data_IF_737616308454
#
_entry.id   IF_737616308454
#
_cell.length_a   1.000
_cell.length_b   1.000
_cell.length_c   1.000
_cell.angle_alpha   90.00
_cell.angle_beta   90.00
_cell.angle_gamma   90.00
#
_symmetry.space_group_name_H-M   'P 1'
#
loop_
_entity.id
_entity.type
_entity.pdbx_description
1 polymer ?
#
# COMPACT_ATOMS: atom_id res chain seq x y z
N UNK A 1 -4.39 13.83 -16.17
CA UNK A 1 -4.86 12.40 -16.24
C UNK A 1 -5.25 12.35 -14.64
N UNK A 2 -4.06 12.67 -14.07
CA UNK A 2 -4.66 12.42 -12.27
C UNK A 2 -5.96 12.70 -12.11
N UNK A 3 -6.64 14.05 -12.39
CA UNK A 3 -8.01 14.42 -11.76
C UNK A 3 -8.72 13.28 -12.02
N UNK A 4 -8.84 12.82 -13.55
CA UNK A 4 -9.92 12.20 -14.54
C UNK A 4 -10.18 10.60 -13.07
N UNK A 5 -8.82 10.22 -12.77
CA UNK A 5 -8.64 8.70 -12.13
C UNK A 5 -9.48 9.22 -10.42
N UNK A 6 -9.04 10.22 -9.66
CA UNK A 6 -9.33 10.84 -8.70
C UNK A 6 -10.74 10.74 -8.62
N UNK A 7 -11.89 11.23 -9.90
CA UNK A 7 -13.26 11.19 -10.03
C UNK A 7 -14.00 9.50 -9.95
N UNK A 8 -13.13 8.90 -10.03
CA UNK A 8 -13.66 7.33 -10.78
C UNK A 8 -13.45 6.70 -9.34
N UNK A 9 -12.55 6.92 -8.80
CA UNK A 9 -12.43 6.58 -6.86
C UNK A 9 -13.37 6.13 -6.10
N UNK A 10 -14.35 5.23 -5.24
CA UNK A 10 -15.85 5.16 -4.99
C UNK A 10 -15.23 5.85 -3.89
N UNK A 11 -16.37 6.53 -3.20
CA UNK A 11 -16.44 7.15 -2.39
C UNK A 11 -16.34 6.77 -0.62
N UNK A 12 -15.03 7.23 -0.02
CA UNK A 12 -14.86 6.33 1.04
C UNK A 12 -16.03 6.26 2.37
N UNK A 13 -15.90 5.09 2.85
CA UNK A 13 -17.30 5.36 4.11
C UNK A 13 -17.19 6.14 4.71
N UNK A 14 -18.60 6.79 5.06
CA UNK A 14 -18.93 7.82 5.61
C UNK A 14 -18.80 8.09 7.01
N UNK A 15 -18.81 6.61 7.82
CA UNK A 15 -18.55 6.12 9.31
C UNK A 15 -17.22 6.79 9.50
N UNK A 16 -16.38 6.89 8.49
CA UNK A 16 -15.07 7.17 9.00
C UNK A 16 -14.91 8.72 9.02
N UNK A 17 -15.16 9.35 8.46
CA UNK A 17 -14.80 10.93 8.14
C UNK A 17 -15.95 11.47 9.54
N UNK A 18 -16.92 10.79 9.46
CA UNK A 18 -17.64 11.40 10.60
C UNK A 18 -16.96 11.06 12.24
N UNK A 19 -16.54 9.51 12.56
CA UNK A 19 -15.84 9.68 13.57
C UNK A 19 -14.40 10.36 13.43
N UNK A 20 -13.51 11.28 12.58
CA UNK A 20 -12.38 11.30 12.40
C UNK A 20 -12.99 12.95 13.09
N UNK A 21 -14.28 13.66 11.95
CA UNK A 21 -14.37 15.13 12.74
C UNK A 21 -15.26 15.03 13.94
N UNK A 22 -15.59 13.70 14.48
CA UNK A 22 -15.78 14.02 15.84
C UNK A 22 -14.86 13.97 17.08
N UNK A 23 -13.44 13.20 16.89
CA UNK A 23 -12.64 12.96 17.52
C UNK A 23 -12.06 13.87 17.57
N UNK A 24 -11.77 15.22 16.84
CA UNK A 24 -10.69 16.24 16.83
C UNK A 24 -11.50 17.71 17.11
N UNK A 25 -13.16 17.63 16.92
CA UNK A 25 -14.14 18.72 17.72
C UNK A 25 -13.85 18.78 18.83
N UNK A 26 -13.78 19.42 19.97
CA UNK A 26 -13.21 19.56 21.12
C UNK A 26 -14.61 19.88 21.73
N UNK A 27 -15.84 20.28 21.00
CA UNK A 27 -17.39 20.64 21.33
C UNK A 27 -17.53 18.66 21.81
N UNK A 28 -17.22 17.97 21.12
CA UNK A 28 -17.75 16.72 21.58
C UNK A 28 -17.42 15.92 22.14
N UNK A 29 -17.95 14.79 22.70
CA UNK A 29 -17.83 13.94 23.78
C UNK A 29 -17.70 12.29 22.99
N UNK A 30 -17.09 11.55 24.16
CA UNK A 30 -17.21 10.43 23.58
C UNK A 30 -18.46 9.14 23.21
N UNK A 31 -19.63 10.14 23.66
CA UNK A 31 -21.02 9.65 23.21
C UNK A 31 -21.17 9.87 21.77
N UNK A 32 -20.90 11.30 21.36
CA UNK A 32 -20.90 11.32 20.03
C UNK A 32 -20.10 10.18 19.10
N UNK A 33 -19.37 9.77 19.62
CA UNK A 33 -18.24 8.77 18.95
C UNK A 33 -19.24 7.34 18.84
N UNK A 34 -19.23 6.72 20.02
CA UNK A 34 -19.89 5.84 20.60
C UNK A 34 -21.09 5.94 19.68
N UNK A 35 -21.63 6.92 19.45
CA UNK A 35 -23.38 6.41 18.90
C UNK A 35 -22.82 6.48 16.72
N UNK A 36 -21.96 6.53 16.91
CA UNK A 36 -21.79 6.75 15.30
C UNK A 36 -20.95 5.24 15.40
N UNK A 37 -20.61 4.62 16.05
CA UNK A 37 -19.61 3.62 15.92
C UNK A 37 -21.38 2.43 16.20
N UNK A 38 -22.05 2.86 16.89
CA UNK A 38 -23.24 1.34 17.33
C UNK A 38 -23.72 1.52 16.42
N UNK A 39 -24.32 2.21 15.62
CA UNK A 39 -24.77 1.92 14.12
C UNK A 39 -24.14 1.55 12.91
N UNK A 40 -23.19 1.00 13.08
CA UNK A 40 -22.52 -0.13 12.42
C UNK A 40 -21.96 -1.15 13.15
N UNK A 41 -22.96 -1.99 12.97
CA UNK A 41 -22.96 -3.58 13.65
C UNK A 41 -21.24 -4.15 13.04
N UNK A 42 -21.13 -4.11 12.13
CA UNK A 42 -19.30 -4.59 11.78
C UNK A 42 -18.43 -4.35 12.44
N UNK A 43 -18.34 -2.51 12.57
CA UNK A 43 -17.61 -1.78 12.98
C UNK A 43 -17.55 -1.95 14.78
N UNK A 44 -18.90 -1.98 15.00
CA UNK A 44 -18.95 -1.87 16.81
C UNK A 44 -18.09 -3.47 17.40
N UNK A 45 -18.78 -4.68 16.15
CA UNK A 45 -17.99 -5.56 16.70
C UNK A 45 -16.45 -5.71 16.50
N UNK A 46 -15.99 -5.26 15.76
CA UNK A 46 -14.93 -4.94 15.39
C UNK A 46 -13.93 -4.56 16.64
N UNK A 47 -14.45 -3.61 16.90
CA UNK A 47 -13.96 -2.54 18.13
C UNK A 47 -14.31 -3.44 19.53
N UNK A 48 -15.03 -4.14 19.41
CA UNK A 48 -15.11 -4.99 20.71
C UNK A 48 -14.22 -6.19 20.94
N UNK A 49 -13.88 -6.65 19.42
CA UNK A 49 -13.16 -7.91 19.21
C UNK A 49 -11.30 -6.85 19.26
N UNK A 50 -10.87 -5.32 19.54
CA UNK A 50 -9.88 -5.33 19.36
C UNK A 50 -9.45 -4.49 20.85
N UNK A 51 -10.77 -4.07 21.33
CA UNK A 51 -10.56 -3.85 22.76
C UNK A 51 -10.50 -4.72 23.78
N UNK A 52 -11.29 -6.66 23.42
CA UNK A 52 -10.78 -7.80 24.36
C UNK A 52 -9.06 -8.68 23.70
N UNK A 53 -8.29 -7.79 22.56
CA UNK A 53 -7.30 -8.48 22.41
C UNK A 53 -6.39 -8.65 23.84
N UNK A 54 -5.37 -9.77 23.22
CA UNK A 54 -4.27 -9.43 24.56
C UNK A 54 -3.67 -8.63 25.30
N UNK A 55 -3.33 -7.80 24.17
CA UNK A 55 -2.24 -6.42 24.40
C UNK A 55 -3.02 -5.68 24.98
N UNK A 56 -4.06 -5.54 25.35
CA UNK A 56 -5.01 -4.38 26.10
C UNK A 56 -5.01 -4.66 27.66
N UNK A 57 -4.28 -5.87 27.69
CA UNK A 57 -4.05 -6.56 29.24
C UNK A 57 -5.42 -6.85 30.11
N UNK A 58 -6.44 -6.51 29.51
CA UNK A 58 -7.97 -6.30 30.48
C UNK A 58 -7.77 -7.16 31.46
N UNK A 59 -8.04 -7.09 32.82
CA UNK A 59 -8.90 -7.74 34.03
C UNK A 59 -10.27 -8.47 33.89
N UNK A 60 -11.17 -8.01 32.87
CA UNK A 60 -12.27 -8.05 33.09
C UNK A 60 -12.77 -7.86 30.96
N UNK A 61 -12.99 -8.64 30.45
CA UNK A 61 -13.83 -8.28 29.32
C UNK A 61 -14.68 -7.08 29.06
N UNK A 62 -13.83 -6.77 28.12
CA UNK A 62 -15.21 -5.48 27.53
C UNK A 62 -16.61 -6.10 26.90
N UNK A 63 -17.30 -5.30 27.02
CA UNK A 63 -18.91 -6.04 26.81
C UNK A 63 -19.34 -4.80 25.87
N UNK A 64 -18.86 -3.79 26.08
CA UNK A 64 -19.97 -2.87 25.59
C UNK A 64 -19.31 -1.49 24.73
N UNK A 65 -19.79 -1.10 23.50
CA UNK A 65 -18.88 -0.37 22.39
C UNK A 65 -18.07 0.91 23.40
N UNK A 66 -19.14 1.44 24.12
CA UNK A 66 -18.63 2.61 25.04
C UNK A 66 -17.88 2.55 25.96
N UNK A 67 -17.46 0.87 26.50
CA UNK A 67 -16.27 0.53 27.16
C UNK A 67 -15.44 0.59 26.12
N UNK A 68 -15.29 -0.23 25.50
CA UNK A 68 -14.49 0.00 24.17
C UNK A 68 -13.76 0.91 23.58
N UNK A 69 -14.75 2.08 23.37
CA UNK A 69 -14.26 3.03 22.96
C UNK A 69 -13.31 3.93 23.77
N UNK A 70 -13.89 4.30 25.44
CA UNK A 70 -13.19 4.36 26.61
C UNK A 70 -12.20 3.66 26.61
N UNK A 71 -11.79 2.67 26.82
CA UNK A 71 -10.49 1.85 26.85
C UNK A 71 -9.55 2.45 25.81
N UNK A 72 -9.58 2.56 24.68
CA UNK A 72 -9.14 2.56 23.34
C UNK A 72 -8.96 4.10 22.99
N UNK A 73 -9.76 4.97 23.66
CA UNK A 73 -9.49 6.06 23.18
C UNK A 73 -9.52 6.20 22.08
N UNK A 74 -10.62 8.16 21.72
CA UNK A 74 -10.95 8.33 20.31
C UNK A 74 -10.10 8.72 18.97
N UNK A 75 -8.96 8.84 19.42
CA UNK A 75 -7.92 8.72 18.28
C UNK A 75 -7.92 7.30 17.91
N UNK A 76 -7.41 6.37 18.70
CA UNK A 76 -6.99 4.64 18.20
C UNK A 76 -8.19 4.34 17.42
N UNK A 77 -9.14 5.13 17.85
CA UNK A 77 -10.40 4.61 17.56
C UNK A 77 -10.89 4.81 15.75
N UNK A 78 -10.43 6.45 15.57
CA UNK A 78 -10.27 6.62 14.37
C UNK A 78 -9.06 6.05 13.75
N UNK A 79 -8.57 5.98 14.40
CA UNK A 79 -7.77 5.21 12.93
C UNK A 79 -8.11 3.43 12.63
N UNK A 80 -8.66 2.68 13.54
CA UNK A 80 -9.06 1.50 13.40
C UNK A 80 -10.31 1.23 12.51
N UNK A 81 -11.02 2.44 12.25
CA UNK A 81 -11.76 3.06 11.58
C UNK A 81 -11.40 3.16 10.08
N UNK A 82 -10.38 3.77 10.02
CA UNK A 82 -9.84 4.10 8.84
C UNK A 82 -9.23 2.76 8.46
N UNK A 83 -8.51 2.28 8.98
CA UNK A 83 -7.73 0.91 8.44
C UNK A 83 -8.64 0.06 8.27
N UNK A 84 -9.55 -0.27 8.95
CA UNK A 84 -10.80 -1.38 8.67
C UNK A 84 -11.43 -0.76 7.45
N UNK A 85 -11.78 0.15 7.08
CA UNK A 85 -12.70 0.62 5.89
C UNK A 85 -11.52 0.72 5.03
N UNK A 86 -10.52 1.03 4.71
CA UNK A 86 -9.34 0.76 3.53
C UNK A 86 -9.14 -0.63 3.43
N UNK A 87 -9.27 -1.33 3.80
CA UNK A 87 -9.25 -2.94 3.59
C UNK A 87 -10.37 -3.50 2.99
N UNK A 88 -11.89 -3.28 3.71
CA UNK A 88 -13.17 -3.88 3.33
C UNK A 88 -13.13 -3.11 1.60
N UNK A 89 -12.67 -1.86 1.42
CA UNK A 89 -12.36 -1.14 0.20
C UNK A 89 -11.87 -1.89 -0.75
N UNK A 90 -10.61 -1.87 -0.61
CA UNK A 90 -10.06 -2.31 -1.69
C UNK A 90 -9.24 -3.86 -1.73
N UNK A 91 -9.66 -5.04 -0.97
CA UNK A 91 -9.87 -6.25 -0.68
C UNK A 91 -10.38 -7.26 -2.37
N UNK A 92 -11.39 -6.19 -3.20
CA UNK A 92 -12.35 -7.14 -3.86
C UNK A 92 -11.81 -7.49 -5.17
N UNK A 93 -11.01 -6.93 -5.82
CA UNK A 93 -10.77 -7.12 -6.94
C UNK A 93 -8.99 -7.02 -8.03
N UNK A 94 -8.35 -7.69 -7.29
CA UNK A 94 -7.30 -7.91 -8.29
C UNK A 94 -6.40 -8.65 -7.49
N UNK A 95 -5.48 -9.99 -7.89
CA UNK A 95 -4.98 -10.97 -6.98
C UNK A 95 -3.65 -10.97 -6.84
N UNK A 96 -3.43 -9.21 -7.04
CA UNK A 96 -2.41 -9.11 -6.90
C UNK A 96 -2.17 -8.08 -5.54
N UNK A 97 -3.50 -7.69 -5.10
CA UNK A 97 -4.33 -7.02 -3.99
C UNK A 97 -3.54 -7.37 -2.34
N UNK A 98 -3.69 -8.82 -2.30
CA UNK A 98 -3.72 -9.77 -1.29
C UNK A 98 -2.09 -9.83 -0.40
N UNK A 99 -0.77 -9.43 -2.20
CA UNK A 99 0.46 -9.10 -1.51
C UNK A 99 0.47 -7.88 -0.98
N UNK A 100 -0.20 -6.69 -1.50
CA UNK A 100 0.34 -5.53 -1.30
C UNK A 100 -0.85 -5.13 -0.02
N UNK A 101 -1.65 -5.90 0.52
CA UNK A 101 -2.23 -5.74 1.66
C UNK A 101 -1.26 -6.59 2.93
N UNK A 102 -0.83 -7.39 2.19
CA UNK A 102 0.69 -8.16 3.52
C UNK A 102 1.76 -7.32 4.01
N UNK A 103 1.97 -6.74 2.36
CA UNK A 103 2.85 -5.75 2.69
C UNK A 103 2.43 -4.76 3.70
N UNK A 104 1.62 -3.80 3.46
CA UNK A 104 1.20 -2.87 4.14
C UNK A 104 1.11 -3.07 5.47
N UNK A 105 0.74 -4.39 5.86
CA UNK A 105 0.19 -4.77 7.32
C UNK A 105 1.50 -4.74 7.75
N UNK A 106 2.62 -5.78 7.42
CA UNK A 106 3.96 -5.71 7.78
C UNK A 106 4.60 -4.39 8.28
N UNK A 107 4.40 -3.25 7.49
CA UNK A 107 5.19 -2.25 7.29
C UNK A 107 4.28 -1.29 8.07
N UNK A 108 3.13 -1.48 8.49
CA UNK A 108 2.60 -0.85 9.84
C UNK A 108 2.92 -1.62 10.90
N UNK A 109 3.21 -2.74 11.21
CA UNK A 109 3.82 -3.21 12.53
C UNK A 109 5.26 -2.69 12.35
N UNK A 110 5.89 -2.74 11.68
CA UNK A 110 7.31 -1.84 11.93
C UNK A 110 7.51 -0.77 12.04
N UNK A 111 6.75 0.48 11.11
CA UNK A 111 6.32 1.91 11.54
C UNK A 111 6.06 2.05 12.98
N UNK A 112 5.08 0.99 13.29
CA UNK A 112 4.64 0.97 15.00
C UNK A 112 5.78 0.84 15.63
N UNK A 113 6.49 -0.21 15.69
CA UNK A 113 7.50 -0.47 16.33
C UNK A 113 8.19 0.84 16.63
N UNK A 114 9.26 1.11 15.37
CA UNK A 114 9.94 2.21 15.22
C UNK A 114 9.44 3.62 16.30
N UNK A 115 8.11 3.75 16.18
CA UNK A 115 7.35 5.12 16.41
C UNK A 115 7.92 5.97 17.61
N UNK A 116 8.67 5.25 18.93
CA UNK A 116 9.21 5.49 19.72
C UNK A 116 10.65 6.61 19.38
N UNK A 117 11.24 5.85 18.56
CA UNK A 117 12.39 6.39 17.55
C UNK A 117 12.72 7.64 17.38
N UNK A 118 11.23 8.27 16.86
CA UNK A 118 10.72 9.45 16.25
C UNK A 118 9.76 10.16 17.50
N UNK A 119 9.26 9.36 17.96
CA UNK A 119 8.73 10.47 19.22
C UNK A 119 7.49 11.28 18.90
N UNK A 120 6.45 10.08 17.72
CA UNK A 120 4.90 9.94 17.27
C UNK A 120 4.70 8.99 17.76
N UNK A 121 3.35 8.84 17.46
CA UNK A 121 2.59 8.03 17.89
C UNK A 121 2.37 7.14 17.27
N UNK A 122 2.28 5.58 17.89
CA UNK A 122 2.63 4.44 17.61
C UNK A 122 1.14 3.82 16.71
N UNK A 123 0.07 4.39 17.31
CA UNK A 123 -1.00 4.47 16.16
C UNK A 123 -0.90 5.25 14.81
N UNK A 124 -0.60 6.44 14.98
CA UNK A 124 -0.63 6.92 13.78
C UNK A 124 0.56 6.71 12.71
N UNK A 125 1.69 5.92 13.55
CA UNK A 125 2.51 5.44 12.56
C UNK A 125 2.25 4.23 12.19
N UNK A 126 1.35 3.31 12.82
CA UNK A 126 0.81 1.87 12.00
C UNK A 126 0.12 2.57 10.93
N UNK A 127 -1.01 3.28 11.27
CA UNK A 127 -1.48 3.64 10.34
C UNK A 127 -1.18 4.43 9.11
N UNK A 128 0.24 4.93 9.33
CA UNK A 128 0.98 5.60 8.00
C UNK A 128 1.24 4.25 7.33
N UNK A 129 1.75 2.95 8.26
CA UNK A 129 2.81 2.16 7.32
C UNK A 129 1.52 1.29 6.49
N UNK A 130 0.56 1.09 7.24
CA UNK A 130 -0.41 0.81 6.72
C UNK A 130 -1.20 0.87 5.18
N UNK A 131 -0.95 2.40 5.23
CA UNK A 131 -1.49 3.34 3.85
C UNK A 131 -1.03 3.54 2.98
N UNK A 132 0.48 3.73 3.47
CA UNK A 132 1.79 4.07 2.31
C UNK A 132 1.48 3.91 0.89
N UNK A 133 0.77 2.70 0.51
CA UNK A 133 0.67 1.89 -0.55
C UNK A 133 -1.07 1.70 -1.13
N UNK A 134 -1.98 2.86 -0.54
CA UNK A 134 -3.22 2.60 -0.33
C UNK A 134 -2.99 3.33 -2.03
N UNK A 135 -2.42 4.26 -2.64
CA UNK A 135 -2.65 4.64 -4.34
C UNK A 135 -2.49 2.92 -4.93
N UNK A 136 -1.74 2.30 -4.73
CA UNK A 136 -1.18 0.91 -5.52
C UNK A 136 -3.06 0.41 -5.63
N UNK A 137 -3.55 0.25 -4.57
CA UNK A 137 -4.57 -0.61 -4.48
C UNK A 137 -6.02 0.43 -4.89
N UNK A 138 -6.08 1.49 -4.99
CA UNK A 138 -6.71 2.28 -5.35
C UNK A 138 -6.76 2.58 -7.15
N UNK A 139 -5.48 1.74 -7.59
CA UNK A 139 -5.05 2.08 -8.81
C UNK A 139 -5.83 0.58 -9.39
N UNK A 140 -5.41 -0.46 -9.04
CA UNK A 140 -6.08 -1.81 -9.19
C UNK A 140 -8.24 -1.56 -8.99
N UNK A 141 -8.60 -0.73 -7.88
CA UNK A 141 -9.47 -0.43 -8.24
C UNK A 141 -10.37 0.02 -9.10
N UNK A 142 -9.64 0.63 -9.32
CA UNK A 142 -9.86 1.53 -10.88
C UNK A 142 -10.08 0.51 -11.71
N UNK A 143 -9.87 -0.77 -12.08
CA UNK A 143 -9.47 -2.03 -12.79
C UNK A 143 -8.54 -1.30 -14.08
N UNK A 144 -7.66 -0.39 -14.08
CA UNK A 144 -6.22 0.19 -15.26
C UNK A 144 -5.88 -1.42 -15.57
N UNK A 145 -6.39 -1.49 -16.50
CA UNK A 145 -5.19 -2.89 -16.97
C UNK A 145 -3.49 -2.95 -16.82
N UNK A 146 -2.92 -1.94 -17.71
CA UNK A 146 -1.83 -1.72 -17.33
C UNK A 146 -1.77 -1.88 -16.48
N UNK A 147 -2.04 -1.29 -15.50
CA UNK A 147 -1.27 -0.99 -14.00
C UNK A 147 -1.15 -2.64 -13.55
N UNK A 148 -2.31 -3.54 -13.35
CA UNK A 148 -2.73 -4.79 -12.51
C UNK A 148 -1.28 -5.74 -14.20
N UNK A 149 -0.92 -5.08 -15.45
CA UNK A 149 0.21 -6.00 -15.86
C UNK A 149 1.66 -5.16 -15.24
N UNK A 150 2.08 -3.73 -15.21
CA UNK A 150 2.76 -3.74 -14.70
C UNK A 150 2.85 -3.99 -12.60
N UNK A 151 2.07 -4.16 -11.87
CA UNK A 151 2.16 -5.54 -11.08
C UNK A 151 2.69 -6.23 -10.78
N UNK A 152 1.72 -7.27 -12.14
CA UNK A 152 2.46 -8.42 -12.46
C UNK A 152 3.67 -8.94 -12.84
N UNK A 153 4.57 -7.74 -13.85
CA UNK A 153 5.75 -7.63 -14.27
C UNK A 153 7.09 -7.43 -12.92
N UNK A 154 6.72 -6.78 -11.82
CA UNK A 154 7.56 -6.69 -10.82
C UNK A 154 7.71 -7.74 -9.84
N UNK A 155 6.33 -8.54 -9.94
CA UNK A 155 6.08 -9.51 -9.17
C UNK A 155 5.72 -9.76 -7.25
N UNK A 156 5.26 -10.73 -6.93
CA UNK A 156 4.94 -10.68 -5.49
C UNK A 156 5.66 -9.75 -4.81
N UNK A 157 5.34 -8.62 -3.74
CA UNK A 157 6.30 -8.34 -3.12
C UNK A 157 6.99 -7.38 -3.41
N UNK A 158 6.86 -7.10 -4.92
CA UNK A 158 8.05 -6.32 -4.99
C UNK A 158 7.15 -4.41 -5.77
N UNK A 159 7.42 -3.30 -5.88
CA UNK A 159 6.62 -2.46 -5.88
C UNK A 159 6.71 -2.07 -7.17
N UNK A 160 6.41 -0.86 -8.24
CA UNK A 160 7.20 -0.50 -9.33
C UNK A 160 7.92 0.62 -8.81
N UNK A 161 8.30 1.27 -9.93
CA UNK A 161 9.13 2.43 -9.60
C UNK A 161 8.67 3.84 -9.65
N UNK A 162 8.38 4.77 -9.29
CA UNK A 162 7.78 5.52 -9.44
C UNK A 162 8.20 6.36 -11.16
N UNK A 163 9.08 5.87 -11.48
CA UNK A 163 9.30 5.88 -12.94
C UNK A 163 8.66 5.38 -14.00
N UNK A 164 9.00 4.08 -13.55
CA UNK A 164 8.00 3.50 -14.42
C UNK A 164 6.40 3.70 -14.15
N UNK A 165 5.56 4.03 -13.11
CA UNK A 165 4.19 4.22 -13.01
C UNK A 165 4.52 5.94 -13.66
N UNK A 166 4.78 6.69 -13.43
CA UNK A 166 5.04 7.81 -14.20
C UNK A 166 5.23 8.05 -15.74
N UNK A 167 5.95 7.21 -16.49
CA UNK A 167 6.06 6.82 -17.50
C UNK A 167 4.35 6.39 -17.99
N UNK A 168 3.59 5.21 -17.36
CA UNK A 168 2.50 4.68 -17.85
C UNK A 168 1.52 5.43 -17.50
N UNK A 169 1.23 6.49 -16.40
CA UNK A 169 0.12 7.10 -15.83
C UNK A 169 0.56 8.63 -16.09
N UNK A 170 1.40 8.95 -16.15
CA UNK A 170 1.95 10.49 -15.71
C UNK A 170 1.86 11.03 -14.33
N UNK A 171 2.24 10.04 -13.39
CA UNK A 171 1.84 10.35 -11.85
C UNK A 171 2.18 8.91 -11.21
N UNK A 172 2.70 8.88 -9.72
CA UNK A 172 3.09 7.54 -9.46
C UNK A 172 1.63 7.20 -8.33
N UNK A 173 1.87 6.31 -7.54
CA UNK A 173 1.11 5.67 -6.37
C UNK A 173 0.81 6.68 -5.05
N UNK A 174 2.34 6.82 -4.98
CA UNK A 174 2.16 8.00 -3.69
C UNK A 174 1.97 9.53 -3.85
N UNK A 175 1.93 9.50 -5.05
CA UNK A 175 1.49 11.15 -5.28
C UNK A 175 -0.39 10.59 -5.48
N UNK A 176 -0.87 9.65 -5.87
CA UNK A 176 -2.08 9.67 -5.86
C UNK A 176 -2.96 9.22 -5.21
N UNK A 177 -2.45 8.42 -4.15
CA UNK A 177 -2.58 7.82 -2.85
C UNK A 177 -2.74 8.94 -1.35
N UNK A 178 -1.86 9.74 -2.05
CA UNK A 178 -1.89 11.36 -1.01
C UNK A 178 -2.92 11.73 -1.41
N UNK A 179 -3.33 12.56 -2.80
CA UNK A 179 -4.22 13.27 -3.45
C UNK A 179 -5.91 12.61 -2.91
N UNK A 180 -5.84 11.11 -2.69
CA UNK A 180 -7.38 10.61 -2.60
C UNK A 180 -7.63 10.53 -1.13
N UNK A 181 -6.29 10.29 -0.18
CA UNK A 181 -6.47 11.07 1.38
C UNK A 181 -7.04 11.93 1.63
N UNK A 182 -6.36 12.93 1.07
CA UNK A 182 -6.66 14.49 1.20
C UNK A 182 -8.29 14.46 0.47
N UNK A 183 -8.76 14.27 -0.59
CA UNK A 183 -10.55 13.89 -0.68
C UNK A 183 -11.18 13.54 0.32
N UNK A 184 -10.41 12.54 0.72
CA UNK A 184 -11.22 11.64 1.80
C UNK A 184 -11.36 12.54 3.35
N UNK A 185 -10.55 13.85 3.15
CA UNK A 185 -10.64 14.47 4.71
C UNK A 185 -9.90 13.34 5.80
N UNK A 186 -9.14 12.79 5.27
CA UNK A 186 -8.21 11.94 5.83
C UNK A 186 -7.25 13.20 7.05
N UNK A 187 -7.00 13.23 8.61
CA UNK A 187 -6.48 14.42 9.10
C UNK A 187 -4.95 14.48 8.90
N UNK A 188 -4.30 15.71 8.75
CA UNK A 188 -2.95 15.74 8.22
C UNK A 188 -1.92 15.39 9.65
N UNK A 189 -0.92 14.78 9.53
CA UNK A 189 -0.28 14.80 8.01
C UNK A 189 0.00 14.01 6.88
N UNK A 190 -1.10 12.72 7.38
CA UNK A 190 -1.10 11.38 6.95
C UNK A 190 -1.36 11.46 5.00
N UNK A 191 -2.03 12.53 4.21
CA UNK A 191 -1.88 12.54 2.87
C UNK A 191 -0.51 13.04 2.35
N UNK A 192 -0.09 14.26 3.11
CA UNK A 192 1.48 14.76 2.96
C UNK A 192 2.68 13.22 2.83
N UNK A 193 2.42 12.61 4.38
CA UNK A 193 3.55 11.40 4.55
C UNK A 193 3.30 10.64 2.79
N UNK A 194 1.69 10.39 2.69
CA UNK A 194 1.79 9.34 1.63
C UNK A 194 2.24 9.95 0.46
N UNK A 195 1.79 11.00 0.31
CA UNK A 195 2.64 11.41 -1.04
C UNK A 195 3.73 11.83 -1.17
N UNK A 196 4.76 11.87 -0.20
CA UNK A 196 6.00 11.78 0.04
C UNK A 196 7.07 10.94 0.17
N UNK A 197 6.01 9.75 0.56
CA UNK A 197 6.96 8.53 1.23
C UNK A 197 7.94 8.35 0.39
N UNK A 198 8.23 8.17 -1.06
CA UNK A 198 9.61 8.06 -2.18
C UNK A 198 10.45 9.29 -2.36
N UNK A 199 9.90 9.86 -1.86
CA UNK A 199 10.64 11.51 -2.13
C UNK A 199 11.11 11.93 -0.14
N UNK A 200 12.44 11.73 -0.36
CA UNK A 200 13.40 12.34 1.28
C UNK A 200 13.77 13.51 1.14
N UNK A 201 13.94 13.99 0.41
CA UNK A 201 14.15 15.67 0.28
C UNK A 201 13.25 16.34 0.78
N UNK A 202 11.76 15.97 -0.40
CA UNK A 202 11.01 16.75 -0.14
C UNK A 202 10.69 16.52 1.09
N UNK A 203 10.32 14.95 2.07
CA UNK A 203 9.71 14.95 3.19
C UNK A 203 10.62 15.96 4.40
N UNK A 204 11.72 16.08 4.35
CA UNK A 204 12.56 16.95 5.00
C UNK A 204 12.28 17.96 4.71
N UNK A 205 12.14 18.89 3.78
CA UNK A 205 11.73 19.82 3.67
C UNK A 205 10.62 20.66 4.02
N UNK A 206 9.66 19.25 4.19
CA UNK A 206 8.08 19.39 4.37
C UNK A 206 8.19 19.57 6.26
N UNK A 207 9.17 18.97 6.67
CA UNK A 207 9.57 19.22 8.13
C UNK A 207 8.59 18.19 9.19
N UNK A 208 8.85 18.59 10.54
CA UNK A 208 8.07 18.13 11.06
C UNK A 208 7.77 16.67 11.71
N UNK A 209 6.08 16.48 11.90
CA UNK A 209 5.51 14.96 11.91
C UNK A 209 5.95 14.04 10.27
N UNK A 210 6.00 14.87 8.88
CA UNK A 210 6.17 14.53 7.78
C UNK A 210 7.53 13.60 7.27
N UNK A 211 8.20 14.48 8.03
CA UNK A 211 9.44 14.04 7.77
C UNK A 211 9.80 12.79 8.79
N UNK A 212 9.77 13.00 9.84
CA UNK A 212 9.53 11.99 11.03
C UNK A 212 8.77 10.70 10.19
N UNK A 213 7.55 10.91 9.77
CA UNK A 213 6.62 9.36 9.34
C UNK A 213 7.31 8.90 8.37
N UNK A 214 7.93 9.62 7.49
CA UNK A 214 8.41 9.09 6.18
C UNK A 214 9.85 8.25 6.48
N UNK A 215 10.55 8.88 7.75
CA UNK A 215 11.59 8.30 8.02
C UNK A 215 12.00 6.70 9.15
N UNK A 216 10.52 6.89 9.28
CA UNK A 216 10.12 5.10 9.91
C UNK A 216 10.16 4.52 8.92
N UNK A 217 9.27 5.03 7.76
CA UNK A 217 8.48 4.26 6.41
C UNK A 217 9.70 3.49 5.88
N UNK A 218 10.64 4.70 5.74
CA UNK A 218 11.94 4.04 4.72
C UNK A 218 12.83 3.23 5.36
N UNK A 219 12.99 3.05 6.77
CA UNK A 219 13.59 1.96 7.69
C UNK A 219 12.79 1.23 7.55
N UNK A 220 11.61 1.18 7.78
CA UNK A 220 10.94 -0.12 7.75
C UNK A 220 10.73 -0.84 6.43
N UNK A 221 10.73 -0.23 4.81
CA UNK A 221 11.30 -0.85 4.34
C UNK A 221 12.31 -1.56 4.05
N UNK A 222 13.42 -1.23 4.50
CA UNK A 222 14.54 -2.05 4.18
C UNK A 222 14.56 -3.08 5.37
N UNK A 223 13.28 -3.48 6.30
CA UNK A 223 13.33 -4.25 7.57
C UNK A 223 12.87 -5.12 6.86
N UNK A 224 11.25 -4.96 6.61
CA UNK A 224 10.05 -5.65 6.53
C UNK A 224 10.55 -6.50 5.56
N UNK A 225 11.17 -7.21 4.62
CA UNK A 225 11.14 -8.31 3.74
C UNK A 225 11.80 -9.21 5.02
N UNK A 226 12.68 -9.29 5.63
CA UNK A 226 12.95 -10.13 6.92
C UNK A 226 12.47 -10.61 7.95
N UNK A 227 11.40 -9.17 8.34
CA UNK A 227 10.50 -9.95 9.09
C UNK A 227 9.55 -10.34 8.84
N UNK A 228 8.93 -10.42 7.46
CA UNK A 228 8.40 -11.31 6.40
C UNK A 228 8.78 -12.95 6.45
N UNK A 229 10.19 -12.93 5.84
CA UNK A 229 10.96 -14.16 5.60
C UNK A 229 10.90 -14.58 6.81
N UNK A 230 10.99 -14.22 8.15
CA UNK A 230 11.56 -14.45 9.59
C UNK A 230 12.73 -14.91 9.72
N UNK A 231 13.44 -13.92 8.86
CA UNK A 231 15.12 -14.06 8.56
C UNK A 231 15.42 -12.51 9.48
N UNK A 232 16.70 -12.95 10.34
CA UNK A 232 18.18 -12.17 10.89
C UNK A 232 18.21 -11.10 9.57
N UNK A 233 18.62 -9.44 9.61
CA UNK A 233 18.87 -8.48 8.96
C UNK A 233 20.44 -8.94 8.59
N UNK A 234 21.07 -9.02 7.10
CA UNK A 234 22.10 -9.47 6.51
C UNK A 234 23.11 -8.69 6.47
N UNK A 235 24.29 -8.45 5.75
CA UNK A 235 24.91 -7.77 5.15
C UNK A 235 24.70 -6.67 4.06
N UNK A 236 23.83 -7.47 3.24
CA UNK A 236 23.51 -5.99 2.21
C UNK A 236 22.10 -5.68 3.42
N UNK A 237 21.77 -5.39 4.30
CA UNK A 237 20.72 -4.81 5.27
C UNK A 237 21.23 -3.78 6.02
N UNK A 238 22.25 -4.67 6.49
CA UNK A 238 23.37 -3.33 7.10
C UNK A 238 23.74 -2.20 6.38
N UNK A 239 24.16 -2.47 5.16
CA UNK A 239 24.66 -1.56 4.29
C UNK A 239 23.70 -0.52 3.45
N UNK A 240 22.12 -0.86 3.39
CA UNK A 240 21.54 -0.33 3.14
C UNK A 240 20.89 0.56 4.43
N UNK A 241 20.88 0.26 5.45
CA UNK A 241 20.64 1.15 6.57
C UNK A 241 22.06 1.68 7.13
N UNK A 242 23.28 1.38 6.74
CA UNK A 242 24.03 2.52 6.92
C UNK A 242 24.23 3.62 5.97
N UNK A 243 23.22 3.91 4.60
CA UNK A 243 23.47 4.96 4.05
C UNK A 243 21.90 5.18 4.13
N UNK A 244 21.07 4.76 4.90
CA UNK A 244 19.86 5.52 4.89
C UNK A 244 20.18 6.65 5.79
N UNK A 245 19.14 7.98 5.21
CA UNK A 245 19.46 9.21 5.62
C UNK A 245 18.48 9.04 6.89
N UNK A 246 17.46 8.72 6.54
CA UNK A 246 16.12 8.66 7.50
C UNK A 246 16.42 8.12 8.81
N UNK A 247 17.87 7.28 9.14
CA UNK A 247 18.07 6.72 10.65
C UNK A 247 18.76 7.80 11.45
N UNK A 248 19.50 8.42 10.62
CA UNK A 248 20.01 9.93 11.12
C UNK A 248 18.94 10.35 11.59
N UNK A 249 17.93 10.86 10.76
CA UNK A 249 16.32 11.67 11.70
C UNK A 249 15.89 11.06 12.70
N UNK A 250 16.22 9.84 12.41
CA UNK A 250 15.62 8.82 13.75
C UNK A 250 16.55 8.51 14.82
N UNK A 251 17.70 9.47 15.33
CA UNK A 251 18.98 9.28 16.02
C UNK A 251 19.40 7.94 15.99
N UNK A 252 19.58 7.19 15.29
CA UNK A 252 19.57 6.04 15.53
C UNK A 252 21.04 6.10 14.33
N UNK A 253 22.12 5.18 14.63
CA UNK A 253 22.95 4.24 13.99
C UNK A 253 22.35 2.49 13.41
N UNK A 254 22.63 2.12 12.41
CA UNK A 254 22.31 1.41 11.98
C UNK A 254 22.99 -0.11 13.24
N UNK A 255 23.86 -0.54 13.72
CA UNK A 255 24.35 -0.86 14.82
C UNK A 255 23.47 -1.20 15.85
N UNK A 256 22.80 0.31 15.97
CA UNK A 256 21.81 0.37 17.60
C UNK A 256 20.43 -0.16 16.98
N UNK A 257 20.06 0.08 15.81
CA UNK A 257 18.64 -0.27 15.42
C UNK A 257 18.67 -1.83 15.69
N UNK A 258 19.41 -2.52 14.59
CA UNK A 258 20.10 -4.07 14.71
C UNK A 258 20.05 -4.78 16.05
N UNK A 259 20.59 -4.37 17.18
CA UNK A 259 20.81 -4.84 18.33
C UNK A 259 19.26 -4.87 18.59
N UNK A 260 18.21 -4.29 18.26
CA UNK A 260 16.59 -3.90 18.92
C UNK A 260 16.49 -5.49 17.88
N UNK A 261 16.59 -5.56 16.99
CA UNK A 261 15.95 -6.76 15.93
C UNK A 261 14.68 -7.80 16.64
N UNK A 262 15.29 -8.69 17.88
CA UNK A 262 14.27 -8.98 18.43
C UNK A 262 13.25 -8.05 18.87
N UNK A 263 13.55 -7.62 19.41
CA UNK A 263 12.28 -6.14 20.04
C UNK A 263 11.19 -5.91 19.16
N UNK A 264 12.24 -5.70 18.26
CA UNK A 264 11.09 -4.56 17.05
C UNK A 264 10.44 -5.88 16.54
N UNK A 265 10.80 -7.12 16.09
CA UNK A 265 10.23 -8.08 15.41
C UNK A 265 9.15 -8.53 16.43
N UNK A 266 9.09 -9.02 17.72
CA UNK A 266 8.43 -9.03 18.48
C UNK A 266 7.12 -7.68 18.86
N UNK A 267 7.55 -6.84 18.86
CA UNK A 267 6.22 -5.56 18.67
C UNK A 267 6.00 -5.33 16.89
N UNK A 268 6.02 -5.79 16.17
CA UNK A 268 5.62 -5.48 15.40
C UNK A 268 4.85 -6.93 14.62
N UNK A 269 4.96 -8.36 15.28
CA UNK A 269 4.03 -9.49 15.20
C UNK A 269 2.67 -8.87 16.23
N UNK A 270 3.28 -8.48 17.15
CA UNK A 270 1.74 -7.86 18.05
C UNK A 270 0.77 -7.15 17.16
N UNK A 271 1.67 -6.04 16.57
CA UNK A 271 0.69 -5.11 15.61
C UNK A 271 0.10 -5.63 14.31
N UNK A 272 0.21 -7.00 14.04
CA UNK A 272 -0.32 -7.66 12.64
C UNK A 272 -1.39 -8.46 13.63
N UNK A 273 -0.93 -9.03 14.66
CA UNK A 273 -2.16 -9.47 15.13
C UNK A 273 -3.35 -8.62 15.94
N UNK A 274 -3.14 -7.30 15.77
CA UNK A 274 -4.03 -6.31 16.40
C UNK A 274 -4.53 -6.00 14.98
N UNK A 275 -4.02 -6.25 13.75
CA UNK A 275 -4.28 -5.45 12.50
C UNK A 275 -5.63 -6.68 12.24
N UNK A 276 -6.38 -5.96 11.15
CA UNK A 276 -7.70 -6.81 10.58
C UNK A 276 -7.36 -8.25 10.67
N UNK A 277 -8.30 -9.01 11.08
CA UNK A 277 -8.19 -10.67 10.36
C UNK A 277 -9.05 -10.80 9.22
N UNK A 278 -8.96 -9.85 8.45
CA UNK A 278 -9.71 -9.70 7.22
C UNK A 278 -8.45 -9.85 6.49
N UNK A 279 -7.13 -9.04 6.58
CA UNK A 279 -6.13 -9.20 5.83
C UNK A 279 -5.19 -10.56 4.94
N UNK A 280 -5.85 -11.83 6.53
CA UNK A 280 -5.19 -12.90 6.02
C UNK A 280 -6.48 -14.50 6.21
N UNK A 281 -7.31 -14.08 7.07
CA UNK A 281 -7.87 -15.09 6.48
C UNK A 281 -9.05 -15.16 5.96
N UNK A 282 -9.76 -13.76 5.58
CA UNK A 282 -10.67 -13.91 4.16
C UNK A 282 -9.89 -13.90 3.12
N UNK A 283 -8.73 -13.40 2.84
CA UNK A 283 -8.04 -13.48 1.34
C UNK A 283 -7.64 -14.94 1.18
N UNK A 284 -7.43 -15.96 2.64
CA UNK A 284 -6.57 -17.08 1.82
C UNK A 284 -8.17 -18.12 1.86
N UNK A 285 -9.24 -17.57 1.72
CA UNK A 285 -10.56 -18.12 1.38
C UNK A 285 -11.54 -18.00 0.20
N UNK A 286 -10.59 -16.83 -0.49
CA UNK A 286 -11.63 -16.51 -1.64
C UNK A 286 -10.54 -16.65 -3.15
N UNK A 287 -11.42 -18.08 -3.64
CA UNK A 287 -10.47 -18.14 -4.82
C UNK A 287 -11.15 -17.08 -5.72
N UNK A 288 -9.27 -17.15 -6.41
CA UNK A 288 -9.61 -16.25 -7.32
C UNK A 288 -10.47 -15.99 -8.94
N UNK A 289 -11.56 -15.36 -9.02
CA UNK A 289 -12.29 -15.52 -10.26
C UNK A 289 -11.07 -16.19 -11.30
N UNK A 290 -11.98 -16.87 -12.98
CA UNK A 290 -11.40 -17.33 -13.47
C UNK A 290 -10.88 -16.20 -14.73
N UNK A 291 -9.88 -16.12 -14.64
CA UNK A 291 -9.08 -14.97 -15.93
C UNK A 291 -10.77 -15.23 -16.94
N UNK A 292 -10.77 -14.08 -17.18
CA UNK A 292 -12.00 -13.82 -18.15
C UNK A 292 -10.95 -14.09 -19.86
N UNK A 293 -11.72 -14.80 -20.28
CA UNK A 293 -10.47 -14.80 -21.77
C UNK A 293 -11.31 -14.10 -22.20
N UNK A 294 -10.51 -13.35 -23.01
CA UNK A 294 -11.06 -12.35 -24.34
C UNK A 294 -11.68 -12.80 -24.83
N UNK A 295 -13.05 -12.30 -25.81
CA UNK A 295 -14.09 -12.97 -26.61
C UNK A 295 -13.65 -13.51 -27.47
N UNK A 296 -13.88 -14.79 -27.84
CA UNK A 296 -13.19 -15.98 -28.91
C UNK A 296 -13.39 -15.04 -30.44
N UNK A 297 -13.95 -14.19 -30.93
CA UNK A 297 -13.84 -13.05 -31.69
C UNK A 297 -12.65 -12.81 -31.61
N UNK A 298 -11.76 -12.40 -31.13
CA UNK A 298 -10.45 -11.66 -31.34
C UNK A 298 -9.51 -12.65 -30.98
N UNK A 299 -9.64 -13.94 -30.86
CA UNK A 299 -8.78 -14.61 -31.15
C UNK A 299 -8.43 -15.84 -32.50
N UNK A 300 -9.52 -15.60 -33.32
CA UNK A 300 -9.68 -15.75 -34.72
C UNK A 300 -9.08 -14.88 -35.77
N UNK A 301 -8.92 -13.56 -35.39
CA UNK A 301 -8.29 -12.37 -35.87
C UNK A 301 -6.90 -11.91 -35.98
N UNK A 302 -5.94 -13.07 -35.12
CA UNK A 302 -4.64 -12.65 -34.70
C UNK A 302 -4.01 -13.88 -35.33
N UNK A 303 -4.38 -15.40 -35.53
CA UNK A 303 -3.95 -16.41 -36.20
C UNK A 303 -2.67 -16.10 -36.74
N UNK A 304 -3.24 -15.53 -38.16
CA UNK A 304 -1.93 -15.29 -39.10
C UNK A 304 -0.69 -14.48 -38.59
N UNK A 305 -0.99 -13.41 -37.87
CA UNK A 305 -0.02 -13.14 -37.60
C UNK A 305 1.19 -13.73 -36.27
N UNK A 306 0.49 -14.70 -35.40
CA UNK A 306 1.46 -15.50 -34.68
C UNK A 306 2.00 -16.61 -35.72
N UNK A 307 1.86 -17.15 -36.72
CA UNK A 307 2.48 -18.03 -36.99
C UNK A 307 3.31 -17.11 -38.19
N UNK A 308 3.51 -15.63 -38.28
CA UNK A 308 4.50 -15.07 -39.01
C UNK A 308 5.97 -14.81 -37.92
N UNK A 309 5.07 -14.14 -36.52
CA UNK A 309 6.22 -14.13 -35.26
C UNK A 309 6.92 -15.58 -34.90
N UNK A 310 6.32 -17.27 -35.63
CA UNK A 310 7.40 -17.86 -35.00
C UNK A 310 8.63 -18.09 -35.24
N UNK A 311 9.21 -17.63 -36.30
CA UNK A 311 10.69 -17.56 -36.50
C UNK A 311 11.36 -17.03 -35.68
N UNK A 312 11.00 -15.80 -34.99
CA UNK A 312 11.51 -15.03 -34.36
C UNK A 312 11.60 -15.31 -33.06
N UNK A 313 11.13 -16.04 -32.69
CA UNK A 313 10.95 -16.46 -31.09
C UNK A 313 11.90 -17.88 -31.03
N UNK A 314 12.58 -18.35 -32.14
CA UNK A 314 13.73 -19.20 -32.23
C UNK A 314 15.09 -19.18 -32.53
N UNK A 315 15.43 -17.78 -32.18
CA UNK A 315 17.09 -17.23 -32.28
C UNK A 315 17.64 -17.49 -30.84
N UNK A 316 18.70 -18.41 -31.19
CA UNK A 316 19.36 -18.49 -29.66
C UNK A 316 19.99 -17.53 -28.73
N UNK A 317 19.41 -17.25 -27.50
CA UNK A 317 19.77 -16.42 -26.56
C UNK A 317 21.31 -15.71 -26.59
N UNK A 318 21.57 -14.26 -26.91
CA UNK A 318 22.83 -13.96 -27.22
C UNK A 318 22.52 -13.38 -25.64
N UNK A 319 24.08 -13.14 -25.35
CA UNK A 319 24.10 -13.03 -23.82
C UNK A 319 24.16 -11.14 -23.65
N UNK A 320 23.40 -10.75 -22.80
CA UNK A 320 23.35 -9.45 -22.84
C UNK A 320 23.58 -8.08 -22.57
N UNK A 321 25.61 -8.04 -23.52
CA UNK A 321 26.17 -7.15 -23.49
C UNK A 321 26.83 -6.58 -24.96
N UNK A 322 25.92 -6.76 -25.74
CA UNK A 322 26.35 -6.96 -27.29
C UNK A 322 25.05 -6.28 -28.12
N UNK A 323 24.09 -5.15 -27.27
CA UNK A 323 22.79 -4.63 -28.53
C UNK A 323 23.22 -3.07 -28.31
N UNK A 324 23.92 -2.65 -29.60
CA UNK A 324 23.74 -1.56 -29.87
C UNK A 324 22.41 -0.52 -30.00
N UNK A 325 22.77 -0.19 -28.64
CA UNK A 325 21.04 1.08 -28.61
C UNK A 325 20.01 1.41 -30.04
N UNK A 326 20.60 1.62 -30.52
CA UNK A 326 20.41 1.68 -31.97
C UNK A 326 19.20 0.93 -32.61
N UNK A 327 19.89 -0.53 -32.99
CA UNK A 327 19.35 -1.30 -33.43
C UNK A 327 18.03 -2.01 -32.76
N UNK A 328 18.18 -2.07 -31.43
CA UNK A 328 16.36 -2.40 -30.05
C UNK A 328 15.63 -0.86 -30.98
N UNK A 329 15.87 0.07 -31.00
CA UNK A 329 15.55 1.27 -30.94
C UNK A 329 14.49 1.40 -32.37
N UNK A 330 15.63 0.89 -33.83
CA UNK A 330 14.81 0.90 -35.04
C UNK A 330 14.11 -0.54 -35.44
N UNK A 331 14.23 -1.64 -34.64
CA UNK A 331 13.18 -2.94 -34.45
C UNK A 331 12.22 -2.00 -33.26
N UNK A 332 11.73 -1.77 -32.34
CA UNK A 332 10.85 -1.51 -31.92
C UNK A 332 9.60 0.16 -32.87
N UNK A 333 10.25 0.91 -32.86
CA UNK A 333 10.03 1.57 -34.39
C UNK A 333 9.28 1.10 -35.44
N UNK A 334 10.15 0.14 -36.28
CA UNK A 334 9.39 -0.57 -37.34
C UNK A 334 8.50 -1.45 -36.49
N UNK A 335 8.35 -2.24 -35.55
CA UNK A 335 7.43 -2.78 -35.05
C UNK A 335 6.07 -1.88 -34.81
N UNK A 336 6.25 -0.82 -34.29
CA UNK A 336 5.17 0.32 -33.95
C UNK A 336 4.61 1.01 -35.60
N UNK A 337 5.71 0.66 -35.96
CA UNK A 337 5.44 1.41 -38.01
C UNK A 337 3.94 0.36 -38.42
N UNK A 338 4.59 -0.84 -38.47
CA UNK A 338 4.01 -1.99 -38.97
C UNK A 338 2.38 -2.22 -38.13
N UNK A 339 2.42 -2.02 -36.92
CA UNK A 339 1.21 -2.00 -36.41
C UNK A 339 0.14 -0.95 -36.56
N UNK A 340 0.92 0.43 -36.52
CA UNK A 340 0.21 1.48 -36.96
C UNK A 340 -0.48 1.17 -38.45
N UNK A 341 0.60 0.83 -39.23
CA UNK A 341 -0.40 0.38 -40.82
C UNK A 341 -1.21 -0.63 -40.91
N UNK A 342 -1.43 -1.67 -40.27
CA UNK A 342 -2.39 -2.46 -39.60
C UNK A 342 -3.38 -1.89 -39.39
N UNK A 343 -3.20 -1.09 -38.43
CA UNK A 343 -4.64 0.43 -37.97
C UNK A 343 -5.04 0.75 -39.13
N UNK A 344 -4.37 1.63 -39.58
CA UNK A 344 -4.47 2.17 -40.73
C UNK A 344 -5.36 1.84 -41.65
N UNK A 345 -5.12 0.61 -42.61
CA UNK A 345 -5.69 -1.00 -43.00
C UNK A 345 -7.21 -0.95 -42.67
N UNK A 346 -7.40 -1.38 -41.33
CA UNK A 346 -8.54 -1.48 -40.73
C UNK A 346 -9.94 -0.54 -40.14
N UNK A 347 -9.32 0.59 -40.30
CA UNK A 347 -10.15 1.97 -40.22
C UNK A 347 -10.43 2.31 -41.78
N UNK A 348 -10.14 2.17 -43.02
CA UNK A 348 -9.97 2.36 -44.55
C UNK A 348 -11.05 1.65 -45.12
N UNK A 349 -11.46 0.14 -44.83
CA UNK A 349 -12.21 -0.45 -45.25
C UNK A 349 -12.88 -1.13 -44.41
#
# INVERSE_FOLDING_TARGET
MLAARLAGVKPFPHIVAKIHSLAIDPTKTLGDVVDVVERDIAFATRMLRLANSPTTALRQRCTSVRHAVSLLGLSRVANIATTTAAFAFLSEHSTSAPNIVKHAVLTGGVTRALAPYAKISADEAFTVGLLHDVGMLLLLQLHEPLYEELIEQVGPGNEPTTEEEHALLGFDHASFGGHVLARWKLPDPLPDVVALHHDWEAAVARGGLVASHVAVLRVAEILGPRLEARETPNESDRVALANEPALEHLGLTAPELLRKWDSLRETSKNGAEESPPLAVEEFASTPPKPKTEPPRTLMMSLRPIADMLEPLTNYPRVPHREWNSALVVLLVAMVIGLLAAVAWVSITH
#
